data_IF_626417549113
#
_entry.id   IF_626417549113
#
_cell.length_a   1.000
_cell.length_b   1.000
_cell.length_c   1.000
_cell.angle_alpha   90.00
_cell.angle_beta   90.00
_cell.angle_gamma   90.00
#
_symmetry.space_group_name_H-M   'P 1'
#
loop_
_entity.id
_entity.type
_entity.pdbx_description
1 polymer ?
#
# COMPACT_ATOMS: atom_id res chain seq x y z
N UNK A 1 6.09 -17.26 3.25
CA UNK A 1 5.78 -16.14 4.49
C UNK A 1 5.08 -14.76 3.65
N UNK A 2 4.06 -14.34 3.98
CA UNK A 2 3.26 -12.98 3.01
C UNK A 2 4.14 -12.14 3.50
N UNK A 3 4.80 -11.59 2.26
CA UNK A 3 5.79 -10.69 2.44
C UNK A 3 4.99 -9.29 2.10
N UNK A 4 5.26 -8.55 3.78
CA UNK A 4 4.55 -7.07 3.56
C UNK A 4 5.44 -5.99 3.38
N UNK A 5 4.64 -5.52 2.26
CA UNK A 5 5.31 -4.28 1.94
C UNK A 5 5.37 -3.67 2.67
N UNK A 6 6.69 -2.63 3.10
CA UNK A 6 6.83 -1.41 4.14
C UNK A 6 6.63 0.15 3.42
N UNK A 7 5.65 0.96 3.96
CA UNK A 7 5.19 2.23 3.41
C UNK A 7 5.67 3.19 4.96
N UNK A 8 5.14 4.30 4.69
CA UNK A 8 5.42 5.57 5.22
C UNK A 8 3.94 6.07 5.75
N UNK A 9 3.85 5.99 7.27
CA UNK A 9 2.56 7.10 8.18
C UNK A 9 2.91 8.25 7.50
N UNK A 10 1.78 9.17 6.88
CA UNK A 10 2.14 10.25 6.27
C UNK A 10 1.77 11.11 7.58
N UNK A 11 1.21 11.13 8.98
CA UNK A 11 0.99 11.78 10.00
C UNK A 11 2.45 12.08 11.34
N UNK A 12 2.69 11.07 10.85
CA UNK A 12 3.48 10.70 12.40
C UNK A 12 5.18 9.98 11.54
N UNK A 13 5.33 9.63 10.51
CA UNK A 13 6.55 9.10 9.45
C UNK A 13 6.90 7.71 9.85
N UNK A 14 6.39 6.94 10.84
CA UNK A 14 6.58 5.71 10.98
C UNK A 14 6.40 4.50 10.08
N UNK A 15 6.78 3.55 10.24
CA UNK A 15 6.62 2.68 8.92
C UNK A 15 5.64 1.98 9.45
N UNK A 16 5.10 1.85 8.20
CA UNK A 16 3.20 0.85 8.34
C UNK A 16 3.84 -0.31 7.56
N UNK A 17 3.03 -1.37 7.86
CA UNK A 17 3.28 -2.64 6.97
C UNK A 17 1.80 -3.14 6.56
N UNK A 18 1.78 -4.02 4.88
CA UNK A 18 1.22 -3.71 4.55
C UNK A 18 1.05 -4.83 3.51
N UNK A 19 0.05 -5.72 4.14
CA UNK A 19 -0.18 -7.32 2.83
C UNK A 19 -0.77 -6.58 2.05
N UNK A 20 -0.13 -7.17 0.62
CA UNK A 20 -0.70 -6.82 -0.63
C UNK A 20 -1.79 -8.02 -0.82
N UNK A 21 -2.29 -9.19 -0.90
CA UNK A 21 -3.09 -10.05 -0.21
C UNK A 21 -4.02 -9.28 0.17
N UNK A 22 -4.47 -8.27 0.71
CA UNK A 22 -5.38 -7.59 1.39
C UNK A 22 -5.69 -6.37 0.78
N UNK A 23 -5.16 -5.93 -0.20
CA UNK A 23 -5.36 -4.55 -0.85
C UNK A 23 -6.29 -4.76 -1.70
N UNK A 24 -7.63 -3.99 -1.58
CA UNK A 24 -8.51 -4.00 -2.42
C UNK A 24 -8.09 -3.10 -3.62
N UNK A 25 -8.01 -1.65 -3.36
CA UNK A 25 -7.61 -0.45 -4.15
C UNK A 25 -6.62 0.37 -3.58
N UNK A 26 -5.69 0.75 -4.19
CA UNK A 26 -5.55 1.93 -4.33
C UNK A 26 -5.84 3.28 -5.46
N UNK A 27 -5.54 4.54 -4.28
CA UNK A 27 -6.04 5.99 -5.22
C UNK A 27 -5.55 7.41 -4.28
N UNK A 28 -5.37 8.05 -5.16
CA UNK A 28 -5.46 9.43 -4.64
C UNK A 28 -6.27 9.71 -4.01
N UNK A 29 -6.22 10.45 -3.12
CA UNK A 29 -7.50 11.65 -2.35
C UNK A 29 -7.60 12.88 -2.47
N UNK A 30 -8.00 13.37 -2.48
CA UNK A 30 -8.07 14.78 -3.03
C UNK A 30 -7.75 15.49 -1.64
N UNK A 31 -6.62 15.65 -1.43
CA UNK A 31 -6.08 16.70 0.03
C UNK A 31 -4.92 17.77 -0.61
N UNK A 32 -4.56 18.53 0.05
CA UNK A 32 -3.58 19.66 0.24
C UNK A 32 -2.48 19.63 1.44
N UNK A 33 -1.52 18.80 1.18
CA UNK A 33 -0.98 17.83 0.06
C UNK A 33 -1.98 16.79 -0.59
N UNK A 34 -1.94 15.86 -1.11
CA UNK A 34 -2.76 14.55 -1.88
C UNK A 34 -2.21 13.61 -1.21
N UNK A 35 -3.02 13.14 -0.73
CA UNK A 35 -2.64 11.95 0.18
C UNK A 35 -2.85 10.27 -0.84
N UNK A 36 -1.94 9.70 -0.97
CA UNK A 36 -2.14 8.48 -1.36
C UNK A 36 -2.99 7.12 -0.66
N UNK A 37 -3.83 6.58 -0.67
CA UNK A 37 -4.67 6.04 0.00
C UNK A 37 -4.62 4.62 -0.46
N UNK A 38 -4.39 3.60 0.34
CA UNK A 38 -4.33 2.00 0.55
C UNK A 38 -5.59 1.68 1.07
N UNK A 39 -6.85 1.03 0.18
CA UNK A 39 -7.94 0.47 1.35
C UNK A 39 -7.95 -0.44 1.00
N UNK A 40 -8.46 -0.99 2.36
CA UNK A 40 -7.90 -2.74 2.64
C UNK A 40 -9.87 -3.20 2.72
N UNK A 41 -10.50 -4.51 1.71
CA UNK A 41 -11.99 -4.59 1.55
C UNK A 41 -12.66 -3.44 2.13
N UNK A 42 -13.66 -3.81 3.00
CA UNK A 42 -14.75 -3.15 3.15
C UNK A 42 -14.71 -1.47 4.29
N UNK A 43 -13.70 -1.26 5.33
CA UNK A 43 -13.64 -0.71 5.90
C UNK A 43 -12.48 0.21 6.35
N UNK A 44 -11.47 -0.13 5.86
CA UNK A 44 -10.11 0.36 6.55
C UNK A 44 -9.28 1.24 5.62
N UNK A 45 -8.97 2.17 5.93
CA UNK A 45 -7.78 2.92 4.90
C UNK A 45 -6.76 3.60 5.91
N UNK A 46 -5.98 3.09 4.60
CA UNK A 46 -4.58 3.31 5.13
C UNK A 46 -3.96 4.86 4.66
N UNK A 47 -3.64 5.81 5.13
CA UNK A 47 -2.68 6.97 4.00
C UNK A 47 -0.98 6.66 4.60
N UNK A 48 -0.49 6.77 3.02
CA UNK A 48 0.82 6.60 3.18
C UNK A 48 1.17 7.72 2.17
N UNK A 49 2.67 8.49 3.06
CA UNK A 49 3.22 9.38 2.23
C UNK A 49 4.23 9.21 0.67
N UNK A 50 3.76 7.67 0.31
CA UNK A 50 4.74 7.23 -0.82
C UNK A 50 3.40 7.58 -2.26
N UNK A 51 4.00 7.86 -3.35
CA UNK A 51 3.16 8.28 -4.29
C UNK A 51 2.18 6.94 -4.89
N UNK A 52 1.30 7.39 -5.67
CA UNK A 52 0.36 6.20 -6.42
C UNK A 52 1.84 5.08 -6.99
N UNK A 53 2.71 5.38 -7.46
CA UNK A 53 2.90 4.34 -8.42
C UNK A 53 4.13 4.02 -8.02
N UNK A 54 4.84 4.33 -6.90
CA UNK A 54 5.52 3.76 -5.75
C UNK A 54 4.94 2.93 -4.99
N UNK A 55 3.06 2.68 -4.56
CA UNK A 55 3.11 1.92 -3.54
C UNK A 55 2.20 1.03 -4.73
N UNK A 56 1.78 1.36 -5.77
CA UNK A 56 1.22 -0.01 -7.07
C UNK A 56 2.91 -1.21 -7.07
N UNK A 57 3.87 -0.35 -7.79
CA UNK A 57 5.31 -0.91 -8.02
C UNK A 57 5.58 -2.01 -6.45
N UNK A 58 5.65 -1.90 -5.43
CA UNK A 58 5.43 -2.49 -3.76
C UNK A 58 5.13 -3.45 -4.26
N UNK A 59 3.41 -3.15 -4.17
CA UNK A 59 2.78 -4.25 -4.05
C UNK A 59 2.60 -5.07 -5.16
N UNK A 60 2.76 -5.03 -6.46
CA UNK A 60 2.71 -5.66 -7.67
C UNK A 60 3.97 -6.50 -7.76
N UNK A 61 5.04 -5.93 -7.44
CA UNK A 61 6.84 -6.36 -6.75
C UNK A 61 6.21 -7.55 -5.94
N UNK A 62 5.80 -7.27 -4.56
CA UNK A 62 5.23 -8.09 -3.62
C UNK A 62 4.24 -9.59 -4.25
N UNK A 63 3.31 -9.64 -4.91
CA UNK A 63 2.52 -10.42 -5.27
C UNK A 63 3.11 -11.60 -6.86
N UNK A 64 3.79 -10.69 -7.71
CA UNK A 64 4.50 -11.76 -8.89
C UNK A 64 5.53 -12.16 -8.23
N UNK A 65 6.02 -12.22 -7.35
CA UNK A 65 7.14 -13.20 -6.51
C UNK A 65 6.54 -14.23 -5.91
N UNK A 66 5.25 -13.84 -5.44
CA UNK A 66 4.12 -15.23 -4.70
C UNK A 66 3.88 -16.11 -6.08
N UNK A 67 3.45 -16.06 -6.97
CA UNK A 67 3.43 -16.55 -8.43
C UNK A 67 4.63 -17.41 -9.04
N UNK A 68 5.70 -16.98 -9.05
CA UNK A 68 6.82 -17.78 -9.66
C UNK A 68 7.04 -18.97 -8.26
N UNK A 69 6.57 -19.73 -7.56
CA UNK A 69 7.05 -20.88 -6.81
C UNK A 69 5.67 -21.80 -7.13
N UNK A 70 5.63 -22.35 -8.20
CA UNK A 70 4.76 -23.91 -8.06
C UNK A 70 5.38 -24.67 -9.47
#
# INVERSE_FOLDING_TARGET
MPKLCQFTSPSDGKPVYVNPAQVSVVYTHKGEPPDTIIAFRKDFLLGVKESLEEVVSALDKATTIETAGE
#
